data_IF_470040701196
#
_entry.id   IF_470040701196
#
_cell.length_a   1.000
_cell.length_b   1.000
_cell.length_c   1.000
_cell.angle_alpha   90.00
_cell.angle_beta   90.00
_cell.angle_gamma   90.00
#
_symmetry.space_group_name_H-M   'P 1'
#
loop_
_entity.id
_entity.type
_entity.pdbx_description
1 polymer ?
#
# COMPACT_ATOMS: atom_id res chain seq x y z
N UNK A 1 -60.46 21.09 -2.49
CA UNK A 1 -58.69 21.26 -3.28
C UNK A 1 -58.22 20.35 -3.80
N UNK A 2 -57.57 20.16 -5.34
CA UNK A 2 -57.10 19.25 -5.43
C UNK A 2 -55.91 19.22 -4.93
N UNK A 3 -55.70 17.45 -4.69
CA UNK A 3 -54.74 17.20 -3.55
C UNK A 3 -53.13 17.73 -4.52
N UNK A 4 -52.18 17.91 -3.58
CA UNK A 4 -51.06 18.55 -4.30
C UNK A 4 -50.21 17.13 -4.29
N UNK A 5 -48.90 17.06 -5.17
CA UNK A 5 -47.58 15.96 -5.35
C UNK A 5 -46.14 16.33 -4.98
N UNK A 6 -45.74 15.91 -4.47
CA UNK A 6 -44.25 16.42 -4.11
C UNK A 6 -43.64 15.25 -4.65
N UNK A 7 -42.59 15.17 -5.54
CA UNK A 7 -41.52 13.73 -5.56
C UNK A 7 -40.31 13.97 -6.41
N UNK A 8 -39.00 13.17 -6.52
CA UNK A 8 -37.89 13.17 -6.59
C UNK A 8 -37.63 11.48 -7.15
N UNK A 9 -36.23 11.73 -6.91
CA UNK A 9 -34.98 10.48 -6.95
C UNK A 9 -33.83 10.52 -5.91
N UNK A 10 -33.54 9.45 -5.93
CA UNK A 10 -32.66 9.23 -4.81
C UNK A 10 -31.76 8.26 -6.00
N UNK A 11 -30.35 9.15 -6.56
CA UNK A 11 -29.63 8.00 -7.51
C UNK A 11 -28.22 7.61 -6.94
N UNK A 12 -26.88 7.13 -7.48
CA UNK A 12 -25.76 7.42 -7.37
C UNK A 12 -25.21 8.37 -7.99
N UNK A 13 -24.20 9.42 -7.69
CA UNK A 13 -23.74 10.48 -8.40
C UNK A 13 -22.03 10.68 -8.71
N UNK A 14 -21.64 9.38 -9.02
CA UNK A 14 -20.01 9.17 -9.51
C UNK A 14 -19.48 10.87 -9.80
N UNK A 15 -20.11 11.13 -11.03
CA UNK A 15 -19.14 12.12 -11.74
C UNK A 15 -19.86 14.12 -10.97
N UNK A 16 -20.40 13.67 -10.01
CA UNK A 16 -20.84 14.71 -8.91
C UNK A 16 -21.45 15.89 -9.94
N UNK A 17 -22.45 15.64 -10.43
CA UNK A 17 -23.05 16.59 -11.15
C UNK A 17 -24.51 17.07 -10.42
N UNK A 18 -25.03 15.97 -9.38
CA UNK A 18 -26.21 16.20 -9.41
C UNK A 18 -27.49 15.97 -10.18
N UNK A 19 -27.21 15.39 -11.66
CA UNK A 19 -28.26 15.29 -12.33
C UNK A 19 -28.67 13.57 -12.74
N UNK A 20 -29.48 13.29 -12.32
CA UNK A 20 -29.84 11.37 -12.67
C UNK A 20 -29.52 11.56 -14.14
N UNK A 21 -28.87 11.56 -14.48
CA UNK A 21 -28.51 10.35 -15.65
C UNK A 21 -28.59 9.27 -16.19
N UNK A 22 -28.88 8.85 -17.35
CA UNK A 22 -29.34 7.20 -17.80
C UNK A 22 -28.17 6.28 -17.21
N UNK A 23 -26.99 6.84 -16.93
CA UNK A 23 -25.89 5.82 -16.86
C UNK A 23 -25.78 5.63 -15.30
N UNK A 24 -26.53 6.73 -14.30
CA UNK A 24 -26.48 6.13 -12.75
C UNK A 24 -27.63 5.32 -12.08
N UNK A 25 -26.90 4.88 -11.31
CA UNK A 25 -27.61 3.67 -10.29
C UNK A 25 -28.43 4.43 -9.65
N UNK A 26 -29.98 4.19 -9.54
CA UNK A 26 -30.96 4.33 -8.87
C UNK A 26 -30.86 3.82 -7.59
N UNK A 27 -31.34 4.36 -6.38
CA UNK A 27 -31.05 4.14 -5.19
C UNK A 27 -32.59 3.43 -4.73
N UNK A 28 -32.30 2.42 -4.62
CA UNK A 28 -34.03 1.65 -3.82
C UNK A 28 -33.98 1.69 -2.21
N UNK A 29 -35.11 1.76 -1.84
CA UNK A 29 -35.21 1.42 -0.34
C UNK A 29 -35.39 2.89 0.46
N UNK A 30 -34.56 4.03 0.38
CA UNK A 30 -33.60 4.69 0.44
C UNK A 30 -35.07 5.81 1.77
N UNK A 31 -34.95 6.21 2.99
CA UNK A 31 -35.99 6.19 3.17
C UNK A 31 -36.07 8.00 3.46
N UNK A 32 -37.26 8.33 3.06
CA UNK A 32 -37.20 9.98 2.71
C UNK A 32 -38.47 10.48 3.61
N UNK A 33 -37.94 11.26 4.16
CA UNK A 33 -39.22 12.36 5.26
C UNK A 33 -40.20 13.23 4.65
N UNK A 34 -41.30 13.85 5.35
CA UNK A 34 -41.31 15.24 4.91
C UNK A 34 -42.01 15.32 6.03
N UNK A 35 -41.65 16.97 5.81
CA UNK A 35 -41.44 17.50 7.63
C UNK A 35 -42.87 18.64 7.48
N UNK A 36 -43.53 18.65 8.27
CA UNK A 36 -44.39 20.24 8.32
C UNK A 36 -43.61 21.47 8.28
N UNK A 37 -44.11 22.93 8.59
CA UNK A 37 -43.21 24.47 8.68
C UNK A 37 -43.06 24.15 10.47
N UNK A 38 -43.22 23.38 11.40
CA UNK A 38 -43.13 23.24 12.51
C UNK A 38 -42.01 22.37 12.80
N UNK A 39 -41.39 21.67 11.74
CA UNK A 39 -40.31 20.35 11.60
C UNK A 39 -41.08 18.78 12.82
N UNK A 40 -42.15 18.92 12.58
CA UNK A 40 -43.04 17.41 12.42
C UNK A 40 -43.00 16.84 11.35
N UNK A 41 -42.45 15.62 11.14
CA UNK A 41 -42.33 14.39 10.17
C UNK A 41 -43.53 14.44 10.25
N UNK A 42 -44.65 14.18 8.78
CA UNK A 42 -45.83 14.03 8.54
C UNK A 42 -46.44 13.05 7.70
N UNK A 43 -45.12 12.62 7.32
CA UNK A 43 -45.20 11.69 6.02
C UNK A 43 -43.86 11.01 6.17
N UNK A 44 -43.91 9.49 6.13
CA UNK A 44 -42.36 9.16 5.21
C UNK A 44 -43.03 7.53 4.01
N UNK A 45 -41.92 7.68 3.26
CA UNK A 45 -41.93 6.47 2.32
C UNK A 45 -40.73 6.44 2.23
N UNK A 46 -40.41 5.41 0.70
CA UNK A 46 -38.90 4.74 0.75
C UNK A 46 -39.30 4.72 -0.87
N UNK A 47 -37.53 5.22 -1.45
CA UNK A 47 -37.98 5.28 -3.06
C UNK A 47 -37.78 3.91 -3.17
N UNK A 48 -38.49 3.26 -4.33
CA UNK A 48 -38.59 2.21 -5.16
C UNK A 48 -37.17 2.05 -6.11
N UNK A 49 -37.52 0.76 -7.19
CA UNK A 49 -36.84 0.34 -8.05
C UNK A 49 -36.44 1.51 -9.31
N UNK A 50 -36.42 2.28 -9.02
CA UNK A 50 -36.25 3.59 -9.92
C UNK A 50 -35.64 4.75 -9.12
N UNK A 51 -35.23 4.48 -8.16
CA UNK A 51 -35.41 5.38 -7.04
C UNK A 51 -36.22 6.67 -7.03
N UNK A 52 -37.21 6.08 -7.22
CA UNK A 52 -38.24 7.73 -7.10
C UNK A 52 -39.33 7.36 -5.37
N UNK A 53 -38.72 8.42 -5.10
CA UNK A 53 -40.10 8.86 -4.00
C UNK A 53 -41.09 10.06 -4.12
N UNK A 54 -42.67 9.65 -3.64
CA UNK A 54 -43.37 10.83 -3.91
C UNK A 54 -43.97 10.65 -2.15
N UNK A 55 -44.49 11.93 -2.23
CA UNK A 55 -45.94 12.12 -0.95
C UNK A 55 -47.09 12.84 -2.05
N UNK A 56 -48.09 12.57 -1.21
CA UNK A 56 -49.21 12.68 -2.49
C UNK A 56 -50.44 13.32 -1.44
N UNK A 57 -51.56 14.14 -1.27
CA UNK A 57 -52.41 14.53 -0.81
C UNK A 57 -51.62 15.55 -0.10
N UNK A 58 -50.63 16.75 -0.19
CA UNK A 58 -50.60 17.88 0.33
C UNK A 58 -51.84 18.88 0.41
N UNK A 59 -51.63 19.55 1.77
CA UNK A 59 -52.51 20.65 1.71
C UNK A 59 -51.44 21.59 1.24
N UNK A 60 -51.71 22.88 0.55
CA UNK A 60 -50.85 24.15 0.77
C UNK A 60 -50.60 24.29 1.95
N UNK A 61 -49.07 24.68 1.75
CA UNK A 61 -48.29 24.63 3.11
C UNK A 61 -47.07 25.05 2.68
N UNK A 62 -45.69 25.30 3.55
CA UNK A 62 -44.47 25.39 3.22
C UNK A 62 -44.10 23.75 4.07
N UNK A 63 -43.01 23.55 3.42
CA UNK A 63 -42.73 21.66 3.59
C UNK A 63 -41.08 21.57 3.64
N UNK A 64 -40.40 20.46 3.92
CA UNK A 64 -38.89 20.03 3.92
C UNK A 64 -39.15 18.43 3.85
N UNK A 65 -38.39 18.51 2.62
CA UNK A 65 -38.09 17.33 2.48
C UNK A 65 -36.79 16.72 3.21
N UNK A 66 -36.77 15.25 3.89
CA UNK A 66 -35.29 15.07 4.23
C UNK A 66 -34.78 13.49 3.84
N UNK A 67 -33.81 13.16 3.35
CA UNK A 67 -33.50 11.79 3.52
C UNK A 67 -33.00 11.34 4.74
N UNK A 68 -32.67 9.95 4.68
CA UNK A 68 -32.03 9.74 5.23
C UNK A 68 -30.73 8.87 4.42
N UNK A 69 -29.48 9.61 4.65
CA UNK A 69 -28.02 8.72 3.99
C UNK A 69 -28.25 7.42 4.65
N UNK A 70 -28.09 6.84 2.57
CA UNK A 70 -28.19 5.62 2.67
C UNK A 70 -26.86 4.70 2.88
N UNK A 71 -27.34 3.20 3.36
CA UNK A 71 -26.19 2.75 3.61
C UNK A 71 -25.07 2.32 3.11
N UNK A 72 -24.10 2.52 2.87
CA UNK A 72 -22.95 2.10 1.89
C UNK A 72 -22.43 3.09 0.46
N UNK A 73 -23.16 4.43 1.07
CA UNK A 73 -22.99 5.58 -0.56
C UNK A 73 -22.65 6.74 1.15
N UNK A 74 -22.12 7.89 0.16
CA UNK A 74 -21.52 9.41 0.85
C UNK A 74 -22.59 10.11 0.52
N UNK A 75 -22.72 11.36 1.17
CA UNK A 75 -23.51 12.52 0.94
C UNK A 75 -23.04 13.00 -0.31
N UNK A 76 -23.53 13.12 -1.34
CA UNK A 76 -22.94 14.06 -3.03
C UNK A 76 -23.74 14.79 -2.70
N UNK A 77 -24.56 15.48 -2.72
CA UNK A 77 -25.10 16.76 -2.48
C UNK A 77 -27.35 16.74 -3.05
N UNK A 78 -27.83 17.68 -2.96
CA UNK A 78 -29.16 17.79 -3.34
C UNK A 78 -29.65 18.73 -4.13
N UNK A 79 -30.82 18.69 -5.20
CA UNK A 79 -31.11 19.65 -5.89
C UNK A 79 -32.48 19.84 -5.51
N UNK A 80 -32.66 21.43 -5.69
CA UNK A 80 -34.14 21.48 -5.24
C UNK A 80 -34.71 21.88 -6.47
N UNK A 81 -36.39 21.15 -6.37
CA UNK A 81 -36.64 20.93 -7.64
C UNK A 81 -37.79 22.10 -8.47
N UNK A 82 -39.08 21.74 -8.72
CA UNK A 82 -39.38 22.55 -10.05
C UNK A 82 -40.03 23.76 -9.77
N UNK A 83 -40.04 23.79 -8.16
CA UNK A 83 -40.51 25.02 -7.65
C UNK A 83 -39.15 25.28 -6.17
N UNK A 84 -38.62 25.59 -6.44
CA UNK A 84 -37.12 25.72 -5.48
C UNK A 84 -37.19 25.20 -4.41
N UNK A 85 -36.13 25.99 -3.11
CA UNK A 85 -36.44 25.34 -2.00
C UNK A 85 -34.59 25.56 -1.56
N UNK A 86 -34.81 25.49 -0.44
CA UNK A 86 -33.17 25.72 -0.08
C UNK A 86 -32.74 24.61 0.42
N UNK A 87 -32.14 23.75 -0.33
CA UNK A 87 -30.89 22.65 -0.46
C UNK A 87 -29.47 23.00 0.15
N UNK A 88 -29.41 23.82 1.16
CA UNK A 88 -27.59 23.91 1.24
C UNK A 88 -27.50 23.64 2.62
N UNK A 89 -28.47 22.25 3.14
CA UNK A 89 -28.32 21.41 4.08
C UNK A 89 -27.89 20.20 3.54
N UNK A 90 -26.94 19.17 4.16
CA UNK A 90 -26.96 18.18 3.72
C UNK A 90 -27.72 16.98 3.99
N UNK A 91 -28.59 16.29 2.63
CA UNK A 91 -29.54 15.15 3.29
C UNK A 91 -31.18 16.41 3.50
N UNK A 92 -31.80 17.20 3.36
CA UNK A 92 -32.19 17.90 3.35
C UNK A 92 -32.93 19.01 2.44
N UNK A 93 -33.86 19.37 1.82
CA UNK A 93 -34.41 20.26 1.33
C UNK A 93 -35.71 20.92 1.54
N UNK A 94 -34.92 22.30 2.26
CA UNK A 94 -36.47 23.06 2.57
C UNK A 94 -36.85 24.10 2.31
N UNK A 95 -37.80 24.53 3.16
CA UNK A 95 -38.26 25.83 2.07
C UNK A 95 -39.31 26.00 0.98
N UNK A 96 -39.70 24.66 1.02
CA UNK A 96 -40.66 24.06 -0.17
C UNK A 96 -41.96 24.64 -0.19
N UNK A 97 -42.29 25.63 -1.01
CA UNK A 97 -43.65 26.25 -0.97
C UNK A 97 -44.58 25.48 -1.62
N UNK A 98 -46.00 24.68 -1.20
CA UNK A 98 -46.76 23.72 -1.84
C UNK A 98 -48.00 24.98 -2.00
N UNK A 99 -48.62 25.17 -3.51
CA UNK A 99 -49.76 25.76 -3.51
C UNK A 99 -50.64 24.59 -3.79
N UNK A 100 -52.30 24.99 -3.86
CA UNK A 100 -53.62 23.95 -4.20
C UNK A 100 -53.24 23.19 -5.68
N UNK A 101 -53.28 21.83 -5.41
CA UNK A 101 -53.35 21.08 -6.52
C UNK A 101 -51.85 21.24 -7.62
N UNK A 102 -51.08 21.10 -6.74
CA UNK A 102 -49.65 21.89 -7.58
C UNK A 102 -48.79 20.35 -7.51
N UNK A 103 -48.29 20.05 -8.57
CA UNK A 103 -47.12 18.72 -8.86
C UNK A 103 -45.76 19.43 -9.03
N UNK A 104 -45.08 18.82 -8.08
CA UNK A 104 -43.63 19.46 -7.84
C UNK A 104 -42.59 17.97 -7.91
N UNK A 105 -41.69 18.18 -8.89
CA UNK A 105 -41.10 17.33 -9.40
C UNK A 105 -39.56 17.61 -8.86
N UNK A 106 -38.53 16.27 -9.38
CA UNK A 106 -37.33 16.89 -9.44
C UNK A 106 -36.62 16.99 -7.98
N UNK A 107 -37.19 17.14 -6.56
CA UNK A 107 -36.68 17.35 -5.37
C UNK A 107 -35.71 15.94 -5.27
N UNK A 108 -34.25 15.88 -5.73
CA UNK A 108 -33.37 15.07 -5.76
C UNK A 108 -31.85 15.29 -4.65
N UNK A 109 -31.67 13.69 -4.38
CA UNK A 109 -30.68 13.72 -4.37
C UNK A 109 -29.88 13.07 -4.53
N UNK A 110 -28.81 13.11 -4.48
CA UNK A 110 -27.43 12.71 -5.36
C UNK A 110 -26.19 12.10 -4.56
N UNK A 111 -25.91 11.18 -4.46
CA UNK A 111 -25.32 10.03 -3.11
C UNK A 111 -23.59 9.58 -4.07
N UNK A 112 -22.78 9.89 -3.39
CA UNK A 112 -21.21 8.95 -4.09
C UNK A 112 -21.20 8.06 -3.36
N UNK A 113 -20.77 6.80 -4.40
CA UNK A 113 -20.88 5.53 -4.43
C UNK A 113 -19.41 5.43 -3.53
N UNK A 114 -19.30 4.37 -2.49
CA UNK A 114 -17.74 4.27 -2.19
C UNK A 114 -16.99 3.76 -3.37
N UNK A 115 -15.36 3.90 -3.18
CA UNK A 115 -14.48 3.30 -3.63
C UNK A 115 -13.39 2.29 -2.92
N UNK A 116 -12.57 2.16 -3.86
CA UNK A 116 -11.53 0.85 -3.10
C UNK A 116 -10.04 1.20 -3.54
N UNK A 117 -9.13 0.90 -2.92
CA UNK A 117 -7.87 0.82 -3.18
C UNK A 117 -7.45 -0.61 -2.38
N UNK A 118 -6.52 -0.97 -3.43
CA UNK A 118 -5.87 -2.48 -3.11
C UNK A 118 -4.18 -2.07 -3.66
N UNK A 119 -3.38 -2.94 -3.68
CA UNK A 119 -1.78 -3.34 -4.31
C UNK A 119 -1.06 -4.41 -3.23
N UNK A 120 -0.14 -4.64 -3.96
CA UNK A 120 0.67 -6.07 -3.24
C UNK A 120 2.02 -5.66 -2.59
N UNK A 121 2.53 -6.34 -1.62
CA UNK A 121 3.76 -6.06 -0.95
C UNK A 121 4.18 -7.70 -1.37
N UNK A 122 5.88 -7.52 -2.07
CA UNK A 122 6.39 -8.76 -2.57
C UNK A 122 8.18 -8.17 -3.09
N UNK A 123 8.80 -9.49 -2.64
CA UNK A 123 10.03 -9.37 -2.82
C UNK A 123 10.84 -8.46 -3.87
N UNK A 124 11.86 -7.91 -4.19
CA UNK A 124 11.96 -7.46 -5.42
C UNK A 124 13.88 -8.17 -6.01
N UNK A 125 14.09 -8.51 -6.60
CA UNK A 125 14.85 -9.43 -6.71
C UNK A 125 15.90 -8.75 -7.81
N UNK A 126 15.28 -8.25 -8.94
CA UNK A 126 16.00 -7.75 -9.88
C UNK A 126 16.03 -5.86 -9.76
N UNK A 127 15.24 -5.42 -8.87
CA UNK A 127 15.26 -3.71 -8.51
C UNK A 127 14.45 -2.95 -9.43
N UNK A 128 13.44 -3.77 -9.85
CA UNK A 128 12.66 -2.51 -11.05
C UNK A 128 10.84 -2.26 -10.38
N UNK A 129 11.08 -3.30 -9.15
CA UNK A 129 9.64 -2.87 -8.01
C UNK A 129 8.14 -2.88 -8.92
N UNK A 130 8.13 -4.00 -10.09
CA UNK A 130 7.44 -5.17 -10.46
C UNK A 130 7.32 -6.31 -10.24
N UNK A 131 6.17 -6.66 -9.56
CA UNK A 131 5.71 -7.63 -9.16
C UNK A 131 6.05 -8.98 -9.93
N UNK A 132 7.18 -9.70 -10.43
CA UNK A 132 7.09 -10.94 -11.51
C UNK A 132 6.99 -12.24 -10.80
N UNK A 133 7.28 -13.08 -11.78
CA UNK A 133 7.03 -14.31 -11.57
C UNK A 133 8.04 -15.44 -10.93
N UNK A 134 9.66 -14.32 -11.02
CA UNK A 134 10.58 -14.88 -9.91
C UNK A 134 10.16 -14.75 -8.35
N UNK A 135 9.57 -13.91 -8.10
CA UNK A 135 9.29 -13.14 -7.00
C UNK A 135 8.20 -13.42 -6.14
N UNK A 136 8.49 -13.54 -4.75
CA UNK A 136 7.37 -13.55 -3.71
C UNK A 136 6.50 -13.05 -3.17
N UNK A 137 5.52 -13.18 -3.19
CA UNK A 137 4.15 -12.13 -1.80
C UNK A 137 4.80 -12.32 -0.87
N UNK A 138 4.67 -11.01 -0.02
CA UNK A 138 5.08 -10.85 1.65
C UNK A 138 3.54 -11.01 2.00
N UNK A 139 3.74 -11.94 3.04
CA UNK A 139 2.28 -11.71 4.22
C UNK A 139 2.17 -11.43 5.38
N UNK A 140 0.97 -11.19 5.71
CA UNK A 140 0.84 -10.23 7.11
C UNK A 140 1.61 -8.84 7.30
N UNK A 141 2.31 -8.23 6.17
CA UNK A 141 2.64 -6.67 6.35
C UNK A 141 1.71 -5.62 6.57
N UNK A 142 1.83 -5.52 7.94
CA UNK A 142 1.31 -3.78 7.94
C UNK A 142 0.84 -2.60 7.40
N UNK A 143 -0.34 -2.31 6.94
CA UNK A 143 -0.70 -0.99 5.67
C UNK A 143 -1.72 -0.22 6.52
N UNK A 144 -1.09 1.13 6.35
CA UNK A 144 -1.84 2.54 7.21
C UNK A 144 -2.28 2.93 5.92
N UNK A 145 -3.78 3.40 6.08
CA UNK A 145 -4.70 4.00 4.98
C UNK A 145 -4.70 5.55 6.10
N UNK A 146 -3.95 6.77 5.62
CA UNK A 146 -4.14 8.11 6.34
C UNK A 146 -4.77 8.87 5.32
N UNK A 147 -5.75 9.82 6.22
CA UNK A 147 -6.58 11.13 5.69
C UNK A 147 -5.53 12.36 4.96
N UNK A 148 -5.70 13.29 4.55
CA UNK A 148 -4.81 14.48 4.36
C UNK A 148 -4.14 14.76 5.10
N UNK A 149 -4.61 14.65 6.33
CA UNK A 149 -4.17 15.76 7.35
C UNK A 149 -2.86 14.65 8.07
N UNK A 150 -2.88 13.46 7.58
CA UNK A 150 -1.95 12.30 8.05
C UNK A 150 -2.47 11.75 9.64
N UNK A 151 -3.78 11.74 9.38
CA UNK A 151 -4.46 10.66 10.62
C UNK A 151 -4.44 9.20 10.04
N UNK A 152 -4.54 8.19 10.49
CA UNK A 152 -4.68 7.05 10.58
C UNK A 152 -6.29 6.55 10.24
N UNK A 153 -6.67 6.41 9.39
CA UNK A 153 -8.42 6.15 8.88
C UNK A 153 -8.58 4.81 9.13
N UNK A 154 -7.87 4.09 8.87
CA UNK A 154 -8.17 2.62 8.24
C UNK A 154 -6.83 1.80 8.67
N UNK A 155 -6.64 0.40 8.67
CA UNK A 155 -5.45 -0.46 8.63
C UNK A 155 -5.86 -1.87 8.47
N UNK A 156 -4.92 -2.49 7.37
CA UNK A 156 -5.08 -3.78 6.88
C UNK A 156 -3.94 -4.44 7.05
N UNK A 157 -4.00 -5.73 6.59
CA UNK A 157 -2.51 -6.64 6.62
C UNK A 157 -2.79 -7.00 5.40
N UNK A 158 -1.49 -7.26 4.56
CA UNK A 158 -1.54 -8.51 3.38
C UNK A 158 -1.67 -10.05 3.63
N UNK A 159 -2.45 -10.07 2.77
CA UNK A 159 -2.82 -11.68 2.79
C UNK A 159 -2.04 -12.87 2.35
N UNK A 160 -1.96 -13.82 2.17
CA UNK A 160 -1.09 -14.88 1.65
C UNK A 160 -0.29 -14.67 -0.02
N UNK A 161 -0.83 -14.09 -0.39
CA UNK A 161 -0.32 -13.26 -2.07
C UNK A 161 0.09 -12.03 -2.07
N UNK A 162 0.18 -11.62 -0.66
CA UNK A 162 0.53 -9.82 -0.33
C UNK A 162 -0.38 -9.27 -1.09
N UNK A 163 -1.49 -9.67 -1.18
CA UNK A 163 -2.09 -8.07 -1.47
C UNK A 163 -3.41 -7.83 -0.16
N UNK A 164 -3.59 -6.56 -0.35
CA UNK A 164 -4.47 -5.52 0.39
C UNK A 164 -5.08 -4.80 -0.24
N UNK A 165 -6.15 -4.54 0.57
CA UNK A 165 -6.93 -3.85 0.37
C UNK A 165 -7.67 -2.92 1.54
N UNK A 166 -8.34 -1.63 0.95
CA UNK A 166 -9.51 -1.07 1.09
C UNK A 166 -10.75 -0.61 0.70
N UNK A 167 -11.74 -0.72 1.27
CA UNK A 167 -12.94 -0.59 0.72
C UNK A 167 -13.77 0.40 1.51
N UNK A 168 -14.85 0.77 0.79
CA UNK A 168 -15.58 1.75 1.40
C UNK A 168 -14.90 3.31 1.67
N UNK A 169 -13.90 3.91 0.94
CA UNK A 169 -13.32 4.66 0.89
C UNK A 169 -14.13 6.15 0.32
N UNK A 170 -14.71 7.39 0.77
CA UNK A 170 -14.76 8.65 0.72
C UNK A 170 -14.44 9.12 -0.34
N UNK A 171 -14.62 9.93 -1.25
CA UNK A 171 -13.84 10.59 -1.86
C UNK A 171 -13.16 11.54 -1.52
N UNK A 172 -11.98 11.64 -1.49
CA UNK A 172 -11.12 12.26 -1.04
C UNK A 172 -9.39 12.38 -1.96
N UNK A 173 -8.57 12.60 -0.92
CA UNK A 173 -7.08 12.42 -0.77
C UNK A 173 -6.41 11.54 0.61
N UNK A 174 -5.84 10.36 0.22
CA UNK A 174 -5.00 9.71 0.98
C UNK A 174 -3.48 9.53 1.02
N UNK A 175 -3.04 8.93 1.69
CA UNK A 175 -1.78 8.20 1.70
C UNK A 175 -2.21 6.82 1.67
N UNK A 176 -1.09 5.73 1.72
CA UNK A 176 -0.84 4.27 2.24
C UNK A 176 0.38 4.58 2.60
N UNK A 177 0.42 3.50 4.02
CA UNK A 177 1.93 4.05 4.76
C UNK A 177 2.08 2.26 4.48
N UNK A 178 3.13 1.37 4.40
CA UNK A 178 3.80 0.41 4.92
C UNK A 178 4.17 0.51 6.24
N UNK A 179 4.27 -0.48 7.07
CA UNK A 179 5.16 -0.73 8.36
C UNK A 179 6.57 -2.12 7.56
N UNK A 180 7.79 -1.67 7.21
CA UNK A 180 8.42 -2.55 6.93
C UNK A 180 8.30 -3.45 7.45
N UNK A 181 8.72 -5.00 6.57
CA UNK A 181 8.27 -6.41 6.95
C UNK A 181 9.66 -6.56 7.61
N UNK A 182 9.47 -7.31 8.68
CA UNK A 182 10.90 -7.57 9.78
C UNK A 182 11.38 -9.02 8.15
N UNK A 183 12.99 -8.80 8.52
CA UNK A 183 13.58 -9.64 7.77
C UNK A 183 13.93 -9.50 6.59
N UNK A 184 13.18 -8.08 5.62
CA UNK A 184 13.38 -7.94 4.64
C UNK A 184 14.25 -5.98 4.66
N UNK A 185 14.21 -5.36 3.98
CA UNK A 185 15.51 -4.00 3.57
C UNK A 185 14.18 -3.44 2.43
N UNK A 186 13.90 -2.09 2.88
CA UNK A 186 13.22 -1.26 1.65
C UNK A 186 13.64 -1.26 0.53
N UNK A 187 12.85 -1.92 -0.36
CA UNK A 187 13.21 -1.91 -1.83
C UNK A 187 12.79 -0.85 -3.00
N UNK A 188 11.58 0.24 -2.36
CA UNK A 188 11.28 0.92 -2.94
C UNK A 188 9.28 0.76 -3.18
N UNK A 189 8.88 1.86 -3.96
CA UNK A 189 7.38 1.45 -3.94
C UNK A 189 6.68 1.87 -5.25
N UNK A 190 5.96 1.46 -5.22
CA UNK A 190 5.13 2.52 -7.27
C UNK A 190 3.57 3.25 -6.44
N UNK A 191 3.56 4.39 -7.11
CA UNK A 191 2.08 4.70 -7.21
C UNK A 191 1.35 4.05 -8.51
N UNK A 192 0.00 3.79 -7.90
CA UNK A 192 -1.17 2.86 -9.01
C UNK A 192 -1.71 3.86 -9.89
N UNK A 193 -2.87 2.92 -10.15
CA UNK A 193 -3.76 3.82 -11.35
C UNK A 193 -4.18 5.20 -11.07
N UNK A 194 -3.91 5.60 -10.42
CA UNK A 194 -4.86 7.26 -10.59
C UNK A 194 -3.65 7.86 -9.72
N UNK A 195 -2.00 7.69 -10.19
CA UNK A 195 -0.75 8.04 -9.61
C UNK A 195 -0.87 8.44 -7.89
N UNK A 196 -0.13 9.39 -7.26
CA UNK A 196 0.76 9.80 -5.84
C UNK A 196 2.28 9.98 -6.32
N UNK A 197 2.38 10.14 -4.98
CA UNK A 197 3.91 10.78 -4.81
C UNK A 197 4.51 9.45 -4.02
N UNK A 198 5.23 9.06 -4.85
CA UNK A 198 5.80 7.57 -4.41
C UNK A 198 7.53 8.10 -4.05
N UNK A 199 8.09 9.10 -3.43
CA UNK A 199 8.99 9.58 -3.56
C UNK A 199 9.28 8.89 -1.79
N UNK A 200 8.95 8.94 -0.93
CA UNK A 200 8.89 8.67 0.66
C UNK A 200 8.86 6.91 0.66
N UNK A 201 10.10 7.18 1.01
CA UNK A 201 10.18 5.61 1.99
C UNK A 201 9.12 4.94 2.64
N UNK A 202 8.33 3.92 2.46
CA UNK A 202 7.22 2.91 2.97
C UNK A 202 6.20 3.90 3.06
N UNK A 203 6.26 4.59 1.78
CA UNK A 203 4.80 5.50 1.81
C UNK A 203 4.10 6.08 0.38
N UNK A 204 3.05 6.01 -0.01
CA UNK A 204 2.75 6.67 -1.16
C UNK A 204 1.58 7.49 -0.77
N UNK A 205 1.77 9.06 -1.52
CA UNK A 205 1.20 9.82 -0.57
C UNK A 205 0.34 10.59 -1.79
N UNK A 206 -0.49 11.96 -1.33
CA UNK A 206 -1.34 12.82 -2.85
C UNK A 206 -2.36 11.55 -3.96
N UNK A 207 -3.39 10.76 -2.81
CA UNK A 207 -3.55 9.44 -3.95
C UNK A 207 -5.33 10.39 -4.09
N UNK A 208 -5.07 10.09 -5.61
CA UNK A 208 -6.41 10.95 -5.82
C UNK A 208 -7.81 9.93 -5.92
N UNK A 209 -8.51 10.13 -4.62
CA UNK A 209 -9.64 8.86 -4.80
C UNK A 209 -11.12 10.08 -5.44
N UNK A 210 -11.74 9.50 -6.37
CA UNK A 210 -12.99 9.84 -6.80
C UNK A 210 -13.53 9.05 -6.26
N UNK A 211 -15.44 9.39 -6.42
CA UNK A 211 -16.15 8.77 -6.24
C UNK A 211 -16.16 7.09 -7.17
N UNK A 212 -17.22 5.70 -6.45
CA UNK A 212 -16.73 4.65 -7.08
C UNK A 212 -16.22 4.50 -8.21
N UNK A 213 -14.57 4.52 -7.38
CA UNK A 213 -13.22 4.51 -8.35
C UNK A 213 -12.56 3.25 -7.61
N UNK A 214 -12.23 2.36 -8.66
CA UNK A 214 -11.15 0.93 -7.92
C UNK A 214 -9.89 1.70 -8.48
N UNK A 215 -9.21 1.08 -7.45
CA UNK A 215 -7.64 2.15 -7.40
C UNK A 215 -6.71 0.73 -7.35
N UNK A 216 -5.71 0.58 -8.25
CA UNK A 216 -4.80 -1.16 -8.24
C UNK A 216 -3.75 -0.48 -8.02
N UNK A 217 -2.34 -1.19 -7.85
CA UNK A 217 -1.24 -0.90 -8.27
C UNK A 217 -0.27 -0.27 -7.42
N UNK A 218 -0.93 -0.21 -5.53
CA UNK A 218 -0.22 0.73 -4.93
C UNK A 218 0.73 -0.07 -4.45
N UNK A 219 1.76 -0.56 -4.93
CA UNK A 219 2.64 -1.72 -4.29
C UNK A 219 3.79 -1.25 -3.98
N UNK A 220 4.46 -2.21 -2.55
CA UNK A 220 5.49 -1.63 -1.82
C UNK A 220 6.11 -3.09 -2.64
N UNK A 221 7.69 -2.74 -2.32
CA UNK A 221 8.28 -3.82 -3.13
C UNK A 221 10.03 -3.70 -2.19
N UNK A 222 10.11 -4.96 -1.65
CA UNK A 222 11.23 -5.41 -0.45
C UNK A 222 12.09 -5.86 -0.94
N UNK A 223 13.52 -5.81 -0.71
CA UNK A 223 14.65 -6.64 -0.83
C UNK A 223 14.67 -7.51 -0.09
N UNK A 224 15.04 -8.90 -0.38
CA UNK A 224 14.91 -9.92 0.63
C UNK A 224 16.83 -10.13 0.98
N UNK A 225 17.18 -10.79 2.25
CA UNK A 225 18.64 -10.58 2.45
C UNK A 225 19.39 -11.89 1.99
N UNK A 226 20.52 -10.90 1.69
CA UNK A 226 21.63 -12.00 1.53
C UNK A 226 22.86 -12.68 2.52
N UNK A 227 23.27 -13.82 2.51
CA UNK A 227 24.46 -14.37 2.71
C UNK A 227 25.20 -14.17 2.21
N UNK A 228 27.23 -13.95 2.75
CA UNK A 228 27.99 -14.68 2.01
C UNK A 228 28.91 -15.28 3.37
N UNK A 229 29.65 -16.45 2.09
CA UNK A 229 30.75 -17.54 3.35
C UNK A 229 31.59 -17.73 2.51
N UNK A 230 32.67 -18.46 3.55
CA UNK A 230 33.80 -19.39 2.60
C UNK A 230 34.54 -19.48 3.55
N UNK A 231 35.95 -20.34 3.21
CA UNK A 231 36.65 -20.81 4.18
C UNK A 231 38.32 -19.77 4.47
N UNK A 232 39.00 -20.58 5.41
CA UNK A 232 40.49 -20.19 6.31
C UNK A 232 41.05 -21.61 6.40
N UNK A 233 41.93 -22.32 5.55
CA UNK A 233 42.77 -23.09 5.22
C UNK A 233 43.89 -23.22 5.64
N UNK A 234 44.84 -24.31 6.01
CA UNK A 234 46.72 -23.71 5.75
C UNK A 234 46.31 -24.71 4.09
N UNK A 235 46.88 -23.49 3.38
CA UNK A 235 47.77 -23.84 1.59
C UNK A 235 48.63 -24.78 1.76
N UNK A 236 49.17 -25.78 1.82
CA UNK A 236 50.48 -25.87 1.62
C UNK A 236 51.14 -26.85 0.44
N UNK A 237 50.56 -26.75 -0.78
CA UNK A 237 50.87 -26.49 -2.29
C UNK A 237 50.82 -25.18 -2.94
N UNK A 238 50.50 -24.32 -2.41
CA UNK A 238 49.95 -22.63 -2.81
C UNK A 238 49.44 -22.91 -4.06
N UNK A 239 48.00 -23.42 -4.47
CA UNK A 239 47.02 -23.39 -5.43
C UNK A 239 45.82 -22.56 -4.84
N UNK A 240 45.77 -22.58 -3.62
CA UNK A 240 44.85 -21.72 -3.31
C UNK A 240 43.35 -22.54 -3.73
N UNK A 241 43.51 -23.79 -3.62
CA UNK A 241 42.25 -24.47 -3.39
C UNK A 241 41.64 -25.64 -2.14
N UNK A 242 40.91 -25.59 -1.46
CA UNK A 242 40.81 -26.23 -0.57
C UNK A 242 40.90 -27.82 -0.56
N UNK A 243 41.89 -28.20 -0.49
CA UNK A 243 42.01 -29.14 -1.02
C UNK A 243 42.37 -30.84 0.21
N UNK A 244 42.16 -31.68 -0.47
CA UNK A 244 41.86 -32.61 0.38
C UNK A 244 43.37 -33.41 1.39
N UNK A 245 43.07 -32.86 2.32
CA UNK A 245 45.10 -33.02 3.04
C UNK A 245 45.33 -31.48 3.62
N UNK A 246 44.88 -30.99 3.36
CA UNK A 246 44.67 -29.58 3.87
C UNK A 246 43.89 -29.21 4.99
N UNK A 247 44.25 -28.55 6.19
CA UNK A 247 43.98 -28.46 7.47
C UNK A 247 43.03 -26.84 7.60
N UNK A 248 41.90 -27.07 7.72
CA UNK A 248 41.22 -26.34 8.64
C UNK A 248 41.62 -25.11 8.84
N UNK A 249 41.38 -24.26 9.69
CA UNK A 249 41.94 -22.93 10.66
C UNK A 249 40.31 -22.31 11.31
N UNK A 250 40.22 -23.03 12.07
CA UNK A 250 39.16 -22.32 12.92
C UNK A 250 39.55 -21.62 14.01
N UNK A 251 38.74 -20.24 14.67
CA UNK A 251 38.77 -19.47 15.32
C UNK A 251 39.41 -18.02 14.92
N UNK A 252 39.48 -18.08 13.41
CA UNK A 252 39.98 -16.91 12.83
C UNK A 252 39.35 -15.92 12.57
N UNK A 253 39.11 -14.22 13.12
CA UNK A 253 38.26 -13.86 13.12
C UNK A 253 38.81 -12.69 11.80
N UNK A 254 36.96 -12.86 11.15
CA UNK A 254 36.54 -12.17 10.17
C UNK A 254 35.83 -11.27 9.79
N UNK A 255 36.01 -10.01 9.36
CA UNK A 255 35.27 -8.72 9.37
C UNK A 255 34.72 -8.47 8.02
N UNK A 256 32.94 -7.95 8.11
CA UNK A 256 32.87 -7.50 6.99
C UNK A 256 32.88 -5.86 7.09
N UNK A 257 33.33 -5.18 5.84
CA UNK A 257 33.39 -3.91 5.59
C UNK A 257 32.43 -3.16 4.80
N UNK A 258 31.55 -2.18 4.88
CA UNK A 258 30.99 -1.70 3.73
C UNK A 258 31.82 -0.66 2.89
N UNK A 259 30.99 -0.05 1.83
CA UNK A 259 31.74 0.40 0.99
C UNK A 259 32.33 1.72 1.33
N UNK A 260 32.12 2.11 2.62
CA UNK A 260 32.82 3.36 3.59
C UNK A 260 34.41 2.38 4.15
N UNK A 261 34.58 1.01 4.31
CA UNK A 261 35.27 1.06 4.59
C UNK A 261 35.29 0.65 6.50
N UNK A 262 34.04 0.71 6.75
CA UNK A 262 34.03 0.82 8.61
C UNK A 262 33.66 -0.53 8.33
N UNK A 263 33.85 -1.17 9.32
CA UNK A 263 33.44 -2.81 9.64
C UNK A 263 31.97 -2.78 10.04
N UNK A 264 31.07 -3.80 9.96
CA UNK A 264 30.07 -3.96 10.01
C UNK A 264 29.55 -5.00 10.74
N UNK A 265 30.45 -5.85 10.29
CA UNK A 265 29.78 -7.31 11.49
C UNK A 265 31.31 -8.03 11.53
N UNK A 266 31.39 -8.53 12.65
CA UNK A 266 32.80 -9.58 12.98
C UNK A 266 31.63 -10.86 12.81
N UNK A 267 32.71 -11.93 12.30
CA UNK A 267 32.92 -13.45 12.66
C UNK A 267 33.84 -14.16 13.16
N UNK A 268 33.99 -15.20 13.45
CA UNK A 268 34.93 -16.69 13.70
C UNK A 268 35.07 -17.41 12.66
N UNK A 269 35.71 -18.32 12.24
CA UNK A 269 35.63 -19.28 11.06
C UNK A 269 35.48 -20.69 12.60
N UNK A 270 34.59 -21.48 12.22
CA UNK A 270 34.33 -22.69 13.00
C UNK A 270 35.83 -23.73 12.70
N UNK A 271 35.68 -24.83 13.50
CA UNK A 271 36.40 -26.13 13.54
C UNK A 271 36.70 -26.31 12.01
N UNK A 272 35.29 -26.51 11.03
CA UNK A 272 35.90 -26.67 9.65
C UNK A 272 36.60 -25.55 8.94
N UNK A 273 36.85 -24.58 9.61
CA UNK A 273 37.43 -23.50 8.90
C UNK A 273 36.42 -22.63 8.31
N UNK A 274 35.22 -22.70 8.35
CA UNK A 274 34.38 -21.57 7.65
C UNK A 274 33.40 -20.94 7.87
N UNK A 275 33.22 -20.16 7.63
CA UNK A 275 32.50 -18.41 8.54
C UNK A 275 31.45 -17.96 7.16
N UNK A 276 30.75 -17.68 7.89
CA UNK A 276 29.12 -16.82 7.31
C UNK A 276 29.09 -15.53 7.83
N UNK A 277 28.53 -14.12 6.61
CA UNK A 277 27.44 -13.33 7.04
C UNK A 277 26.08 -13.63 6.72
N UNK A 278 25.46 -13.42 7.43
CA UNK A 278 23.93 -13.44 7.43
C UNK A 278 22.81 -12.08 7.32
N UNK A 279 22.14 -11.87 6.99
CA UNK A 279 21.34 -10.93 6.79
C UNK A 279 22.03 -9.97 6.03
N UNK A 280 22.40 -9.41 4.76
CA UNK A 280 23.13 -8.82 4.28
C UNK A 280 21.76 -8.27 3.24
N UNK A 281 22.49 -6.66 3.82
CA UNK A 281 21.74 -5.83 3.02
C UNK A 281 21.87 -5.60 1.68
N UNK A 282 21.42 -5.71 0.43
CA UNK A 282 22.02 -5.64 -1.17
C UNK A 282 23.05 -4.55 -0.76
N UNK A 283 24.07 -4.19 -1.84
CA UNK A 283 25.62 -3.54 -1.41
C UNK A 283 26.33 -3.66 -1.89
N UNK A 284 27.44 -3.06 -1.82
CA UNK A 284 29.44 -3.39 -2.15
C UNK A 284 29.61 -3.66 -0.89
N UNK A 285 30.77 -4.40 -0.25
CA UNK A 285 31.21 -5.10 0.96
C UNK A 285 32.78 -5.89 0.50
N UNK A 286 33.32 -5.53 1.47
CA UNK A 286 34.72 -5.80 1.45
C UNK A 286 34.71 -7.22 2.64
N UNK A 287 35.44 -8.18 2.46
CA UNK A 287 36.07 -9.45 4.03
C UNK A 287 37.18 -9.26 3.85
N UNK A 288 37.81 -8.93 5.23
CA UNK A 288 39.08 -8.98 5.81
C UNK A 288 39.03 -10.27 6.74
N UNK A 289 40.22 -10.81 6.73
CA UNK A 289 40.30 -11.64 7.89
C UNK A 289 41.48 -11.24 8.56
N UNK A 290 41.73 -11.42 9.70
CA UNK A 290 43.19 -11.42 10.66
C UNK A 290 44.09 -12.43 10.34
N UNK A 291 45.28 -12.07 10.23
CA UNK A 291 45.93 -13.02 9.84
C UNK A 291 46.38 -14.21 10.75
N UNK A 292 46.04 -15.05 10.65
CA UNK A 292 46.29 -16.33 11.68
C UNK A 292 47.29 -16.05 12.21
N UNK A 293 47.84 -16.60 13.73
CA UNK A 293 48.87 -16.57 14.60
C UNK A 293 49.60 -17.69 14.00
N UNK A 294 50.56 -18.10 13.99
CA UNK A 294 51.46 -19.28 13.66
C UNK A 294 51.53 -19.52 11.84
N UNK A 295 50.63 -18.79 10.86
CA UNK A 295 50.71 -19.07 9.63
C UNK A 295 51.14 -17.58 8.95
N UNK A 296 52.30 -18.03 7.89
CA UNK A 296 51.99 -16.68 6.76
C UNK A 296 50.95 -16.55 5.70
N UNK A 297 50.61 -15.42 5.07
CA UNK A 297 49.84 -15.06 3.93
C UNK A 297 49.99 -15.80 2.71
N UNK A 298 49.25 -16.63 2.54
CA UNK A 298 49.05 -17.68 1.02
C UNK A 298 48.18 -17.12 0.08
N UNK A 299 47.43 -16.16 0.01
CA UNK A 299 46.51 -15.69 -0.43
C UNK A 299 44.95 -15.40 -0.14
N UNK A 300 44.24 -15.10 -1.33
CA UNK A 300 42.48 -14.91 -1.42
C UNK A 300 41.88 -15.08 -2.86
N UNK A 301 41.24 -15.58 -2.83
CA UNK A 301 40.43 -16.36 -3.81
C UNK A 301 38.91 -15.55 -3.81
N UNK A 302 38.45 -14.89 -4.61
CA UNK A 302 37.51 -13.94 -4.89
C UNK A 302 36.30 -15.11 -4.85
N UNK A 303 35.17 -15.18 -4.64
CA UNK A 303 34.08 -16.00 -4.14
C UNK A 303 32.78 -15.80 -5.49
N UNK A 304 31.92 -16.89 -5.36
CA UNK A 304 31.33 -17.29 -6.52
C UNK A 304 30.35 -15.88 -7.44
N UNK A 305 30.84 -14.72 -6.75
CA UNK A 305 29.90 -13.45 -7.28
C UNK A 305 31.01 -12.31 -7.44
N UNK A 306 32.35 -12.88 -7.44
CA UNK A 306 33.05 -12.06 -7.88
C UNK A 306 34.10 -11.34 -6.70
N UNK A 307 34.99 -10.10 -7.39
CA UNK A 307 35.71 -9.56 -5.86
C UNK A 307 37.22 -8.77 -6.16
N UNK A 308 37.32 -8.48 -5.60
CA UNK A 308 39.43 -7.95 -5.77
C UNK A 308 39.92 -8.41 -5.17
N UNK A 309 40.45 -9.39 -4.74
CA UNK A 309 41.72 -10.21 -4.19
C UNK A 309 42.68 -9.65 -4.38
N UNK A 310 43.34 -8.61 -5.15
CA UNK A 310 45.06 -7.83 -5.40
C UNK A 310 45.21 -7.83 -3.83
N UNK A 311 44.00 -7.61 -2.78
CA UNK A 311 44.87 -6.99 -1.52
C UNK A 311 44.92 -7.93 -0.20
N UNK A 312 46.06 -8.53 0.04
CA UNK A 312 46.33 -9.20 1.11
C UNK A 312 45.32 -9.05 2.19
N UNK A 313 44.90 -10.30 2.46
CA UNK A 313 43.60 -10.72 4.04
C UNK A 313 42.14 -9.75 3.58
N UNK A 314 42.24 -9.40 2.28
CA UNK A 314 40.90 -8.84 1.85
C UNK A 314 40.31 -9.42 0.34
N UNK A 315 39.08 -9.05 0.36
CA UNK A 315 38.61 -9.36 -0.84
C UNK A 315 37.31 -8.15 -0.89
N UNK A 316 37.40 -7.47 -1.70
CA UNK A 316 36.70 -5.89 -2.02
C UNK A 316 36.01 -6.02 -3.39
N UNK A 317 35.44 -5.02 -3.22
CA UNK A 317 34.45 -4.92 -4.56
C UNK A 317 33.36 -5.88 -4.83
N UNK A 318 33.53 -6.77 -3.90
CA UNK A 318 31.84 -7.27 -3.52
C UNK A 318 30.92 -6.94 -4.05
N UNK A 319 30.16 -7.25 -4.97
CA UNK A 319 28.88 -6.49 -5.23
C UNK A 319 27.39 -7.86 -4.77
N UNK A 320 26.79 -7.20 -4.21
CA UNK A 320 25.26 -8.29 -3.13
C UNK A 320 24.40 -7.41 -3.44
N UNK A 321 23.72 -8.63 -4.52
CA UNK A 321 22.43 -8.07 -4.95
C UNK A 321 21.44 -8.75 -3.71
N UNK A 322 20.25 -9.01 -4.01
CA UNK A 322 18.91 -8.89 -3.31
C UNK A 322 18.94 -10.87 -3.29
N UNK A 323 18.52 -10.94 -2.11
CA UNK A 323 18.52 -12.56 -1.84
C UNK A 323 19.48 -13.39 -2.56
N UNK A 324 20.97 -13.03 -2.57
CA UNK A 324 21.94 -14.28 -2.71
C UNK A 324 22.61 -14.53 -2.00
N UNK A 325 22.72 -15.71 -2.42
CA UNK A 325 24.14 -16.50 -1.52
C UNK A 325 25.17 -16.78 -1.99
N UNK A 326 25.81 -15.73 -1.60
CA UNK A 326 27.69 -15.77 -2.33
C UNK A 326 28.73 -16.42 -1.26
N UNK A 327 29.36 -17.62 -2.10
CA UNK A 327 30.22 -18.44 -1.42
C UNK A 327 31.56 -18.48 -2.39
N UNK A 328 32.56 -18.87 -1.44
CA UNK A 328 34.21 -19.80 -1.56
C UNK A 328 34.92 -18.36 -1.83
N UNK A 329 34.49 -17.40 -0.88
CA UNK A 329 35.45 -15.88 -0.44
C UNK A 329 36.04 -16.78 0.34
N UNK A 330 37.25 -17.42 -0.29
CA UNK A 330 38.56 -18.03 0.95
C UNK A 330 40.08 -16.95 0.86
N UNK A 331 40.38 -18.07 2.39
CA UNK A 331 41.97 -17.30 2.41
C UNK A 331 42.66 -18.40 2.17
N UNK A 332 43.98 -18.35 2.24
CA UNK A 332 44.64 -19.46 2.01
C UNK A 332 46.18 -19.06 2.80
N UNK A 333 46.19 -20.15 3.54
CA UNK A 333 47.44 -19.68 4.40
C UNK A 333 48.17 -20.55 4.71
N UNK A 334 49.72 -20.19 4.75
CA UNK A 334 51.10 -21.02 4.52
C UNK A 334 51.48 -20.96 6.21
N UNK A 335 51.98 -22.56 6.05
CA UNK A 335 52.19 -22.86 7.96
C UNK A 335 53.89 -22.56 7.76
#
# INVERSE_FOLDING_TARGET
LPPSILSGYVHADPDRDCVFDASETPLQGVKVELLDSAGKVIATTTTDATGYYKFEGLAPGSYTVRETQPDGYFHGGQVAGSKGGDDSQADRISSIVIGAGETLVNYNFCELPPSSLSGYVHTDVDRDCVFDANESPIAGVKIELLDVNGNVVATTTTDAKGFYQFTNLAPGQYAVRETQPDGYFDGGQVAGSKGGDASGSNRITTIPVGAGETLVEYNFCELPPSSLSGFIYSDVDQDCEFDPGESPLGGVTVELLDSTGKVIATTTTDDDGFYTFTNLAPGKYTVRETQPDGYFDGGQVAGSHGGDASVTNHISAIDIGPGQTLVDYDFCELP
#
